data_IF_724430436091
#
_entry.id   IF_724430436091
#
_cell.length_a   1.000
_cell.length_b   1.000
_cell.length_c   1.000
_cell.angle_alpha   90.00
_cell.angle_beta   90.00
_cell.angle_gamma   90.00
#
_symmetry.space_group_name_H-M   'P 1'
#
loop_
_entity.id
_entity.type
_entity.pdbx_description
1 polymer ?
#
# COMPACT_ATOMS: atom_id res chain seq x y z
N UNK A 1 -18.90 26.74 -34.85
CA UNK A 1 -19.24 28.44 -33.82
C UNK A 1 -18.27 29.36 -35.04
N UNK A 2 -17.15 29.17 -35.97
CA UNK A 2 -17.01 29.85 -37.37
C UNK A 2 -18.06 29.97 -37.93
N UNK A 3 -19.02 29.11 -38.19
CA UNK A 3 -19.94 28.44 -38.92
C UNK A 3 -21.18 29.42 -38.74
N UNK A 4 -21.25 30.00 -37.29
CA UNK A 4 -22.53 30.99 -36.86
C UNK A 4 -22.16 32.12 -36.71
N UNK A 5 -20.68 32.38 -36.38
CA UNK A 5 -19.97 33.92 -37.45
C UNK A 5 -20.11 34.06 -38.84
N UNK A 6 -19.78 33.43 -40.07
CA UNK A 6 -20.43 33.58 -41.27
C UNK A 6 -21.65 33.46 -41.60
N UNK A 7 -22.66 32.64 -40.45
CA UNK A 7 -24.20 33.00 -40.76
C UNK A 7 -24.15 34.85 -40.52
N UNK A 8 -23.86 35.55 -39.65
CA UNK A 8 -24.16 36.98 -39.52
C UNK A 8 -23.74 37.98 -40.47
N UNK A 9 -22.54 37.54 -41.08
CA UNK A 9 -22.38 38.39 -41.99
C UNK A 9 -23.38 38.52 -43.41
N UNK A 10 -23.53 39.17 -43.95
CA UNK A 10 -24.06 40.01 -45.16
C UNK A 10 -23.73 38.55 -46.23
N UNK A 11 -24.90 38.40 -47.34
CA UNK A 11 -24.70 37.92 -47.99
C UNK A 11 -23.97 37.85 -49.13
N UNK A 12 -23.44 39.11 -49.89
CA UNK A 12 -22.20 39.42 -50.52
C UNK A 12 -21.03 39.95 -49.89
N UNK A 13 -21.10 39.43 -48.69
CA UNK A 13 -19.61 38.99 -48.26
C UNK A 13 -19.01 37.84 -47.36
N UNK A 14 -20.08 36.80 -47.73
CA UNK A 14 -20.34 35.40 -47.21
C UNK A 14 -19.05 34.94 -48.06
N UNK A 15 -18.97 34.96 -49.29
CA UNK A 15 -17.57 33.94 -49.75
C UNK A 15 -16.51 34.42 -49.93
N UNK A 16 -16.19 35.88 -49.71
CA UNK A 16 -14.88 36.24 -48.84
C UNK A 16 -14.85 35.64 -47.56
N UNK A 17 -16.15 35.80 -46.74
CA UNK A 17 -15.44 35.26 -45.11
C UNK A 17 -15.20 34.31 -45.13
N UNK A 18 -15.59 33.23 -45.83
CA UNK A 18 -15.57 31.84 -46.05
C UNK A 18 -14.15 31.54 -46.30
N UNK A 19 -13.63 31.87 -47.51
CA UNK A 19 -12.45 32.21 -48.03
C UNK A 19 -11.26 32.67 -47.24
N UNK A 20 -11.49 33.71 -46.11
CA UNK A 20 -10.81 34.05 -45.34
C UNK A 20 -10.95 33.12 -44.14
N UNK A 21 -11.73 32.68 -43.80
CA UNK A 21 -11.71 31.73 -42.44
C UNK A 21 -11.40 30.25 -42.73
N UNK A 22 -10.88 30.05 -44.10
CA UNK A 22 -10.47 28.58 -44.94
C UNK A 22 -9.20 28.22 -43.90
N UNK A 23 -8.12 29.03 -43.86
CA UNK A 23 -7.01 28.82 -42.93
C UNK A 23 -7.12 28.47 -41.93
N UNK A 24 -8.01 28.33 -40.88
CA UNK A 24 -8.46 28.68 -39.52
C UNK A 24 -9.36 27.23 -39.37
N UNK A 25 -10.70 27.31 -40.52
CA UNK A 25 -11.91 26.52 -40.19
C UNK A 25 -11.51 25.31 -40.04
N UNK A 26 -10.56 24.51 -40.04
CA UNK A 26 -10.27 23.07 -39.56
C UNK A 26 -9.44 22.98 -38.12
N UNK A 27 -9.09 24.12 -37.41
CA UNK A 27 -8.70 23.90 -36.16
C UNK A 27 -9.64 23.64 -35.32
N UNK A 28 -10.89 24.18 -34.75
CA UNK A 28 -11.77 23.88 -33.55
C UNK A 28 -12.06 22.19 -33.90
N UNK A 29 -12.00 21.75 -35.53
CA UNK A 29 -12.78 20.07 -35.17
C UNK A 29 -11.47 19.77 -35.24
N UNK A 30 -10.21 19.79 -35.62
CA UNK A 30 -9.25 18.97 -34.93
C UNK A 30 -8.99 19.18 -33.74
N UNK A 31 -9.42 20.33 -32.97
CA UNK A 31 -9.46 19.97 -30.91
C UNK A 31 -10.31 19.55 -30.70
N UNK A 32 -11.40 19.60 -31.51
CA UNK A 32 -12.76 18.21 -30.96
C UNK A 32 -12.37 16.73 -31.18
N UNK A 33 -11.61 16.47 -32.50
CA UNK A 33 -11.09 15.45 -32.24
C UNK A 33 -10.54 14.54 -31.48
N UNK A 34 -9.00 15.44 -31.37
CA UNK A 34 -8.02 15.37 -30.22
C UNK A 34 -8.58 15.59 -28.85
N UNK A 35 -9.26 16.14 -28.35
CA UNK A 35 -10.19 15.94 -27.26
C UNK A 35 -11.31 14.35 -27.22
N UNK A 36 -11.92 14.32 -28.31
CA UNK A 36 -12.84 13.20 -27.79
C UNK A 36 -12.06 11.60 -27.90
N UNK A 37 -10.39 11.49 -28.82
CA UNK A 37 -9.18 10.83 -28.42
C UNK A 37 -9.06 10.48 -26.89
N UNK A 38 -9.18 11.87 -25.99
CA UNK A 38 -8.44 11.29 -24.75
C UNK A 38 -9.35 11.11 -24.34
N UNK A 39 -10.41 11.32 -23.97
CA UNK A 39 -11.76 11.07 -23.24
C UNK A 39 -12.74 9.57 -23.64
N UNK A 40 -12.34 9.26 -24.97
CA UNK A 40 -12.93 8.05 -25.74
C UNK A 40 -12.44 6.67 -25.35
N UNK A 41 -12.05 6.01 -23.91
CA UNK A 41 -11.15 5.35 -24.01
C UNK A 41 -11.65 4.57 -22.50
N UNK A 42 -11.40 2.40 -22.52
CA UNK A 42 -12.41 2.10 -21.93
C UNK A 42 -11.60 2.08 -20.58
N UNK A 43 -10.43 2.32 -20.35
CA UNK A 43 -9.95 2.27 -19.13
C UNK A 43 -9.23 3.25 -18.27
N UNK A 44 -9.17 3.90 -17.09
CA UNK A 44 -8.57 4.99 -16.76
C UNK A 44 -7.30 4.94 -16.79
N UNK A 45 -6.23 4.10 -16.97
CA UNK A 45 -5.16 3.38 -17.08
C UNK A 45 -4.67 3.91 -18.75
N UNK A 46 -5.29 3.57 -19.39
CA UNK A 46 -5.19 4.08 -20.39
C UNK A 46 -5.41 5.68 -20.62
N UNK A 47 -5.97 6.47 -20.35
CA UNK A 47 -6.24 7.61 -20.17
C UNK A 47 -5.34 8.56 -19.78
N UNK A 48 -4.85 8.22 -18.48
CA UNK A 48 -3.74 8.43 -18.02
C UNK A 48 -2.01 8.37 -18.76
N UNK A 49 -2.10 6.94 -19.52
CA UNK A 49 -0.93 6.65 -20.18
C UNK A 49 -0.68 7.95 -21.47
N UNK A 50 -2.24 7.99 -22.13
CA UNK A 50 -2.06 9.17 -22.85
C UNK A 50 -2.45 10.28 -22.79
N UNK A 51 -2.62 10.87 -21.33
CA UNK A 51 -2.36 12.18 -21.39
C UNK A 51 -0.88 12.27 -20.73
N UNK A 52 -0.21 11.25 -20.16
CA UNK A 52 1.22 11.71 -20.02
C UNK A 52 2.19 11.71 -21.05
N UNK A 53 1.82 10.39 -22.05
CA UNK A 53 2.51 10.64 -23.18
C UNK A 53 2.32 11.38 -24.45
N UNK A 54 1.13 12.00 -24.38
CA UNK A 54 0.54 12.84 -25.83
C UNK A 54 -0.02 14.05 -25.05
N UNK A 55 -0.17 14.37 -23.77
CA UNK A 55 -0.41 16.23 -23.78
C UNK A 55 0.03 17.16 -23.85
N UNK A 56 1.24 17.26 -23.71
CA UNK A 56 2.45 18.48 -23.75
C UNK A 56 2.86 18.42 -25.38
N UNK A 57 2.86 17.09 -26.25
CA UNK A 57 3.23 17.38 -27.49
C UNK A 57 1.70 17.58 -28.44
N UNK A 58 0.49 17.40 -28.00
CA UNK A 58 -0.25 17.66 -28.71
C UNK A 58 -0.97 18.93 -28.33
N UNK A 59 -0.43 20.25 -27.36
CA UNK A 59 -0.68 20.97 -27.16
C UNK A 59 0.39 21.79 -27.65
N UNK A 60 1.21 21.77 -27.66
CA UNK A 60 2.44 22.06 -29.06
C UNK A 60 1.74 22.16 -30.34
N UNK A 61 1.67 20.38 -30.85
CA UNK A 61 1.35 21.15 -32.11
C UNK A 61 -0.19 22.05 -32.23
N UNK A 62 -1.09 22.15 -31.24
CA UNK A 62 -2.41 23.18 -31.91
C UNK A 62 -1.79 24.50 -31.66
N UNK A 63 -1.24 24.70 -30.64
CA UNK A 63 0.18 26.33 -30.75
C UNK A 63 0.38 26.57 -31.89
N UNK A 64 0.99 25.71 -32.67
CA UNK A 64 2.39 25.64 -33.72
C UNK A 64 0.89 25.76 -35.02
N UNK A 65 -0.38 24.64 -34.90
CA UNK A 65 -1.01 25.08 -35.45
C UNK A 65 -1.91 26.86 -35.74
N UNK A 66 -2.50 26.82 -34.53
CA UNK A 66 -2.92 28.47 -34.32
C UNK A 66 -1.67 29.54 -34.78
N UNK A 67 -1.03 29.48 -34.24
CA UNK A 67 0.13 30.39 -34.82
C UNK A 67 0.75 30.40 -36.16
N UNK A 68 0.45 29.31 -36.56
CA UNK A 68 0.95 29.01 -38.24
C UNK A 68 -0.54 29.31 -38.96
N UNK A 69 -1.72 29.24 -38.30
CA UNK A 69 -2.91 29.63 -39.14
C UNK A 69 -3.17 31.44 -38.88
N UNK A 70 -2.21 31.74 -38.11
CA UNK A 70 -2.26 33.21 -37.99
C UNK A 70 -1.64 33.62 -38.78
N UNK A 71 -0.29 33.09 -39.06
CA UNK A 71 0.99 33.99 -39.71
C UNK A 71 0.39 34.05 -41.17
N UNK A 72 -0.34 33.26 -41.34
CA UNK A 72 -1.15 33.59 -42.85
C UNK A 72 -1.94 34.62 -42.93
N UNK A 73 -2.58 34.81 -42.17
CA UNK A 73 -3.55 36.37 -42.33
C UNK A 73 -2.58 37.91 -42.33
N UNK A 74 -0.91 37.48 -41.74
CA UNK A 74 -0.21 38.62 -41.45
C UNK A 74 1.06 38.64 -42.51
N UNK A 75 0.97 37.21 -43.03
CA UNK A 75 1.95 37.18 -44.54
C UNK A 75 1.88 38.09 -45.37
N UNK A 76 0.69 38.87 -46.12
CA UNK A 76 0.40 39.95 -46.80
C UNK A 76 0.74 41.14 -46.71
N UNK A 77 1.19 41.41 -45.76
CA UNK A 77 1.51 42.62 -44.92
C UNK A 77 3.10 42.59 -44.46
N UNK A 78 3.69 41.73 -44.61
CA UNK A 78 4.85 41.68 -44.33
C UNK A 78 5.96 41.77 -45.69
N UNK A 79 7.10 43.20 -45.39
CA UNK A 79 8.06 43.41 -46.41
C UNK A 79 8.96 41.63 -46.42
N UNK A 80 9.45 40.91 -45.38
CA UNK A 80 10.64 39.92 -45.50
C UNK A 80 9.87 38.37 -45.61
N UNK A 81 8.81 37.94 -46.76
CA UNK A 81 8.26 37.23 -46.58
C UNK A 81 8.98 35.44 -46.47
N UNK A 82 9.84 35.43 -47.27
CA UNK A 82 11.04 34.39 -47.65
C UNK A 82 11.62 34.06 -46.58
N UNK A 83 12.04 35.15 -45.83
CA UNK A 83 12.61 34.69 -44.63
C UNK A 83 12.05 34.09 -42.94
N UNK A 84 10.85 34.89 -43.15
CA UNK A 84 9.34 34.72 -42.08
C UNK A 84 9.22 33.58 -42.36
N UNK A 85 9.02 32.80 -43.69
CA UNK A 85 8.28 31.45 -44.03
C UNK A 85 9.88 30.54 -43.39
N UNK A 86 10.84 30.80 -43.67
CA UNK A 86 11.98 29.73 -43.94
C UNK A 86 12.33 29.95 -42.20
N UNK A 87 11.62 31.02 -41.36
CA UNK A 87 11.71 30.85 -39.85
C UNK A 87 10.78 30.56 -39.41
N UNK A 88 9.80 30.07 -39.81
CA UNK A 88 8.58 29.15 -39.44
C UNK A 88 8.51 27.65 -39.74
N UNK A 89 9.20 27.59 -40.86
CA UNK A 89 9.41 25.72 -41.07
C UNK A 89 10.73 25.36 -40.13
N UNK A 90 11.97 26.21 -39.56
CA UNK A 90 12.56 25.71 -39.17
C UNK A 90 12.55 25.63 -37.28
N UNK A 91 11.52 26.44 -36.93
CA UNK A 91 10.54 26.38 -36.00
C UNK A 91 9.74 25.40 -35.71
N UNK A 92 9.02 24.86 -37.00
CA UNK A 92 8.24 23.73 -36.68
C UNK A 92 9.64 22.58 -36.79
N UNK A 93 10.72 22.54 -37.58
CA UNK A 93 11.67 21.44 -37.02
C UNK A 93 12.28 21.54 -35.76
N UNK A 94 12.19 22.42 -34.84
CA UNK A 94 12.42 22.64 -33.57
C UNK A 94 11.52 21.65 -32.61
N UNK A 95 9.80 22.05 -32.93
CA UNK A 95 9.28 21.78 -32.54
C UNK A 95 9.37 20.20 -32.54
N UNK A 96 8.97 20.01 -33.51
CA UNK A 96 9.53 18.23 -33.99
C UNK A 96 10.50 17.55 -33.34
N UNK A 97 11.69 17.66 -32.99
CA UNK A 97 13.18 17.85 -32.62
C UNK A 97 12.62 17.94 -30.86
N UNK A 98 11.86 18.72 -30.11
CA UNK A 98 11.31 19.14 -29.18
C UNK A 98 10.45 17.74 -28.44
N UNK A 99 9.07 17.47 -29.47
CA UNK A 99 8.34 16.31 -29.20
C UNK A 99 9.25 14.99 -29.27
N UNK A 100 10.19 14.82 -30.03
CA UNK A 100 11.33 13.66 -30.11
C UNK A 100 11.98 13.98 -28.62
N UNK A 101 12.78 14.40 -28.12
CA UNK A 101 13.47 14.85 -26.69
C UNK A 101 12.27 14.65 -25.90
N UNK A 102 11.04 14.95 -25.56
CA UNK A 102 10.38 14.82 -24.98
C UNK A 102 9.92 12.81 -24.81
N UNK A 103 9.46 12.15 -25.87
CA UNK A 103 9.84 10.80 -25.67
C UNK A 103 10.61 10.02 -25.05
N UNK A 104 11.96 10.23 -25.61
CA UNK A 104 13.20 9.97 -24.99
C UNK A 104 13.16 10.14 -23.77
N UNK A 105 13.06 11.37 -23.46
CA UNK A 105 13.09 11.78 -21.60
C UNK A 105 11.83 10.52 -20.87
N UNK A 106 10.69 10.38 -21.31
CA UNK A 106 9.87 9.69 -21.15
C UNK A 106 10.62 7.96 -21.00
N UNK A 107 10.86 7.80 -22.07
CA UNK A 107 11.57 5.89 -22.00
C UNK A 107 12.75 6.12 -21.15
N UNK A 108 13.56 7.36 -20.88
CA UNK A 108 14.25 7.28 -19.70
C UNK A 108 14.05 6.88 -18.59
N UNK A 109 12.74 8.03 -17.96
CA UNK A 109 11.71 7.88 -16.88
C UNK A 109 11.67 6.17 -16.62
N UNK A 110 10.95 5.84 -17.56
CA UNK A 110 10.47 4.58 -17.33
C UNK A 110 11.08 3.65 -17.04
N UNK A 111 12.46 4.15 -17.73
CA UNK A 111 13.11 2.44 -17.84
C UNK A 111 14.26 2.73 -16.01
N UNK A 112 13.98 4.19 -15.72
CA UNK A 112 14.53 4.20 -14.25
C UNK A 112 13.59 3.72 -12.88
N UNK A 113 12.05 3.82 -13.28
CA UNK A 113 11.19 3.18 -12.82
C UNK A 113 11.10 2.18 -12.76
N UNK A 114 11.66 1.44 -14.33
CA UNK A 114 11.84 -0.39 -13.42
C UNK A 114 12.79 -0.69 -13.02
N UNK A 115 13.72 0.09 -12.84
CA UNK A 115 15.35 0.01 -12.15
C UNK A 115 14.97 -0.11 -10.74
N UNK A 116 14.02 1.33 -10.29
CA UNK A 116 13.49 1.06 -8.86
C UNK A 116 12.74 0.10 -8.45
N UNK A 117 11.68 -0.57 -9.26
CA UNK A 117 10.98 -1.44 -8.87
C UNK A 117 11.68 -2.60 -8.63
N UNK A 118 12.51 -3.01 -9.57
CA UNK A 118 13.56 -4.38 -9.45
C UNK A 118 14.13 -4.16 -8.15
N UNK A 119 15.01 -2.90 -7.68
CA UNK A 119 16.05 -2.59 -6.75
C UNK A 119 14.97 -2.61 -5.04
N UNK A 120 13.80 -2.26 -5.62
CA UNK A 120 12.62 -2.40 -4.35
C UNK A 120 12.27 -4.07 -4.09
N UNK A 121 11.95 -4.96 -5.26
CA UNK A 121 11.71 -5.85 -5.52
C UNK A 121 12.88 -6.83 -4.60
N UNK A 122 14.34 -6.16 -5.20
CA UNK A 122 15.08 -7.29 -4.76
C UNK A 122 15.41 -6.91 -3.01
N UNK A 123 15.22 -5.82 -2.67
CA UNK A 123 15.64 -5.40 -1.39
C UNK A 123 14.52 -5.96 -0.27
N UNK A 124 13.18 -5.75 -0.74
CA UNK A 124 12.09 -6.25 0.08
C UNK A 124 12.15 -7.91 -0.53
N UNK A 125 12.85 -8.64 -1.01
CA UNK A 125 12.85 -10.13 -0.96
C UNK A 125 14.35 -10.34 -0.29
N UNK A 126 15.36 -9.63 -0.16
CA UNK A 126 16.39 -9.75 1.00
C UNK A 126 15.92 -9.79 2.55
N UNK A 127 14.76 -8.44 2.86
CA UNK A 127 14.32 -8.27 3.98
C UNK A 127 13.44 -9.36 4.39
N UNK A 128 12.61 -9.87 3.24
CA UNK A 128 11.73 -11.07 3.58
C UNK A 128 12.82 -12.28 3.85
N UNK A 129 13.56 -12.57 3.26
CA UNK A 129 14.67 -13.31 3.31
C UNK A 129 15.10 -13.63 4.66
N UNK A 130 15.70 -12.12 5.06
CA UNK A 130 16.55 -12.21 6.22
C UNK A 130 15.09 -12.11 7.30
N UNK A 131 14.25 -11.50 7.16
CA UNK A 131 12.86 -11.73 8.27
C UNK A 131 12.58 -13.42 8.52
N UNK A 132 12.45 -13.91 6.84
CA UNK A 132 12.24 -15.01 7.46
C UNK A 132 12.92 -15.91 7.90
N UNK A 133 14.60 -15.79 7.71
CA UNK A 133 15.78 -16.39 8.77
C UNK A 133 15.57 -16.51 9.41
N UNK A 134 15.35 -14.81 9.78
CA UNK A 134 15.03 -14.15 11.65
C UNK A 134 13.58 -15.09 12.16
N UNK A 135 12.35 -15.41 11.67
CA UNK A 135 11.50 -16.02 12.03
C UNK A 135 11.98 -17.62 12.63
N UNK A 136 12.90 -18.11 11.35
CA UNK A 136 13.22 -19.45 11.91
C UNK A 136 14.72 -19.32 12.88
N UNK A 137 15.02 -17.77 12.83
CA UNK A 137 16.49 -17.66 13.93
C UNK A 137 16.57 -16.85 15.39
N UNK A 138 15.16 -16.33 15.26
CA UNK A 138 14.76 -15.57 16.72
C UNK A 138 14.24 -16.08 17.92
N UNK A 139 13.66 -17.64 17.61
CA UNK A 139 13.31 -18.46 18.34
C UNK A 139 14.63 -19.38 19.04
N UNK A 140 16.19 -18.43 18.51
CA UNK A 140 17.33 -19.00 18.90
C UNK A 140 17.96 -18.10 19.30
N UNK A 141 17.92 -16.57 19.19
CA UNK A 141 18.98 -15.49 19.19
C UNK A 141 17.86 -14.76 20.32
N UNK A 142 16.63 -14.75 20.60
CA UNK A 142 15.80 -14.15 21.65
C UNK A 142 15.54 -15.24 22.50
N UNK A 143 16.04 -16.35 22.47
CA UNK A 143 15.83 -17.96 23.71
C UNK A 143 17.47 -17.38 24.50
N UNK A 144 18.41 -17.23 23.19
CA UNK A 144 19.51 -16.91 24.20
C UNK A 144 19.73 -15.74 25.46
N UNK A 145 18.97 -14.51 24.88
CA UNK A 145 18.93 -13.36 25.51
C UNK A 145 18.02 -13.56 27.03
N UNK A 146 16.64 -14.14 26.49
CA UNK A 146 15.75 -14.10 27.49
C UNK A 146 15.71 -14.95 28.41
N UNK A 147 17.00 -16.50 28.36
CA UNK A 147 17.47 -17.83 29.14
C UNK A 147 18.48 -16.75 30.26
N UNK A 148 19.27 -15.74 30.12
CA UNK A 148 20.30 -15.07 30.77
C UNK A 148 19.13 -14.68 32.04
N UNK A 149 18.11 -13.72 31.48
CA UNK A 149 17.48 -12.42 32.28
C UNK A 149 16.03 -13.13 32.94
N UNK A 150 15.54 -14.15 32.43
CA UNK A 150 14.10 -14.58 32.81
C UNK A 150 14.53 -15.91 33.06
N UNK A 151 15.24 -17.05 32.81
CA UNK A 151 14.34 -18.22 32.87
C UNK A 151 16.08 -19.04 33.44
N UNK A 152 15.77 -19.95 33.97
CA UNK A 152 16.78 -21.05 34.25
C UNK A 152 17.11 -21.64 33.16
N UNK A 153 18.44 -22.28 32.71
CA UNK A 153 18.43 -22.90 31.68
C UNK A 153 18.24 -24.32 31.79
N UNK A 154 17.07 -25.45 31.52
CA UNK A 154 16.37 -26.42 31.24
C UNK A 154 14.64 -26.62 31.52
N UNK A 155 14.25 -24.92 30.98
CA UNK A 155 12.92 -25.35 31.08
C UNK A 155 12.70 -25.56 29.32
N UNK A 156 11.80 -26.17 29.28
CA UNK A 156 10.96 -26.47 27.99
C UNK A 156 10.60 -25.75 27.00
N UNK A 157 11.35 -24.29 25.69
CA UNK A 157 10.52 -23.39 25.21
C UNK A 157 9.66 -24.13 24.20
N UNK A 158 9.64 -25.62 23.89
CA UNK A 158 8.88 -26.06 22.99
C UNK A 158 7.55 -26.57 23.86
N UNK A 159 7.78 -26.72 25.03
CA UNK A 159 6.63 -26.81 25.88
C UNK A 159 5.86 -25.67 25.61
N UNK A 160 6.11 -24.40 25.77
CA UNK A 160 5.08 -23.19 25.98
C UNK A 160 4.93 -22.86 24.66
N UNK A 161 5.18 -22.90 23.27
CA UNK A 161 5.27 -22.66 22.31
C UNK A 161 4.36 -23.70 21.73
N UNK A 162 4.37 -25.18 21.82
CA UNK A 162 3.25 -26.61 21.65
C UNK A 162 1.91 -25.59 22.52
N UNK A 163 2.07 -25.37 24.06
CA UNK A 163 0.67 -24.96 24.45
C UNK A 163 -0.39 -24.07 23.75
N UNK A 164 0.61 -23.16 23.68
CA UNK A 164 -0.29 -21.67 23.01
C UNK A 164 -0.58 -22.19 21.65
N UNK A 165 0.61 -22.77 21.03
CA UNK A 165 0.03 -22.76 19.38
C UNK A 165 -1.48 -24.14 19.80
N UNK A 166 -1.11 -25.44 20.99
CA UNK A 166 -2.73 -26.19 21.21
C UNK A 166 -4.05 -25.01 21.66
N UNK A 167 -3.18 -24.21 22.60
CA UNK A 167 -4.52 -23.40 22.57
C UNK A 167 -5.36 -22.89 21.59
N UNK A 168 -4.11 -22.29 20.67
CA UNK A 168 -4.68 -21.76 19.19
C UNK A 168 -5.93 -22.86 18.35
N UNK A 169 -4.94 -24.23 18.63
CA UNK A 169 -5.88 -25.01 17.73
C UNK A 169 -7.10 -25.46 18.75
N UNK A 170 -7.56 -25.34 19.46
CA UNK A 170 -8.37 -25.78 20.61
C UNK A 170 -9.55 -24.80 20.24
N UNK A 171 -8.96 -23.19 19.96
CA UNK A 171 -10.16 -22.02 19.93
C UNK A 171 -10.64 -22.18 18.22
N UNK A 172 -9.89 -22.21 17.74
CA UNK A 172 -9.82 -22.26 16.14
C UNK A 172 -11.14 -23.74 15.98
N UNK A 173 -11.08 -24.87 16.36
CA UNK A 173 -12.15 -25.97 16.62
C UNK A 173 -13.29 -26.06 17.23
N UNK A 174 -12.96 -24.93 18.45
CA UNK A 174 -14.69 -24.99 19.28
C UNK A 174 -14.73 -23.27 18.35
N UNK A 175 -14.40 -22.23 17.65
CA UNK A 175 -14.80 -21.09 17.01
C UNK A 175 -15.42 -21.89 15.94
N UNK A 176 -15.31 -23.04 15.17
CA UNK A 176 -15.78 -23.67 14.02
C UNK A 176 -17.27 -24.20 14.44
N UNK A 177 -17.09 -25.06 15.85
CA UNK A 177 -18.28 -25.61 16.34
C UNK A 177 -19.11 -24.81 16.97
N UNK A 178 -18.89 -23.88 17.60
CA UNK A 178 -20.05 -22.69 17.57
C UNK A 178 -20.59 -21.60 16.93
N UNK A 179 -19.98 -21.84 15.65
CA UNK A 179 -20.19 -20.84 14.89
C UNK A 179 -21.81 -20.93 14.65
N UNK A 180 -22.35 -21.89 14.10
CA UNK A 180 -23.88 -22.26 14.32
C UNK A 180 -24.46 -21.77 14.79
N UNK A 181 -24.61 -22.25 16.25
CA UNK A 181 -25.03 -21.76 17.30
C UNK A 181 -25.31 -20.62 17.72
N UNK A 182 -24.02 -19.75 17.30
CA UNK A 182 -24.04 -18.28 17.99
C UNK A 182 -24.66 -17.69 16.60
N UNK A 183 -24.29 -17.57 15.48
CA UNK A 183 -25.25 -17.19 14.41
C UNK A 183 -26.54 -17.28 14.54
N UNK A 184 -27.43 -18.54 15.13
CA UNK A 184 -28.69 -18.92 15.64
C UNK A 184 -28.79 -17.63 16.37
N UNK A 185 -28.41 -17.71 17.76
CA UNK A 185 -28.81 -16.95 18.95
C UNK A 185 -28.55 -15.49 17.79
N UNK A 186 -27.21 -15.28 17.31
CA UNK A 186 -27.79 -13.59 17.17
C UNK A 186 -28.40 -12.88 15.92
N UNK A 187 -28.64 -14.09 15.04
CA UNK A 187 -29.80 -13.73 14.07
C UNK A 187 -31.24 -13.49 14.99
N UNK A 188 -31.19 -14.59 15.90
CA UNK A 188 -33.00 -14.02 16.61
C UNK A 188 -32.62 -12.67 17.26
N UNK A 189 -31.95 -12.34 17.75
CA UNK A 189 -31.57 -11.50 18.56
C UNK A 189 -31.30 -9.84 17.50
N UNK A 190 -30.48 -10.14 16.42
CA UNK A 190 -30.35 -8.84 15.51
C UNK A 190 -31.24 -8.36 14.35
N UNK A 191 -32.31 -9.64 14.07
CA UNK A 191 -33.14 -9.76 12.93
C UNK A 191 -32.38 -9.88 11.85
N UNK A 192 -31.56 -9.59 11.29
CA UNK A 192 -31.05 -9.83 10.32
C UNK A 192 -29.86 -10.94 9.87
N UNK A 193 -30.05 -11.14 8.87
CA UNK A 193 -29.54 -12.45 8.35
C UNK A 193 -28.24 -12.28 8.04
N UNK A 194 -27.78 -11.44 8.23
CA UNK A 194 -25.94 -11.32 7.84
C UNK A 194 -25.50 -10.85 9.07
N UNK A 195 -24.09 -12.27 9.71
CA UNK A 195 -22.96 -11.87 10.48
C UNK A 195 -22.01 -11.06 9.70
N UNK A 196 -21.58 -9.84 10.36
CA UNK A 196 -20.03 -9.71 9.95
C UNK A 196 -18.84 -10.82 10.48
N UNK A 197 -17.99 -10.60 9.23
CA UNK A 197 -16.69 -11.48 9.53
C UNK A 197 -16.24 -10.88 10.81
N UNK A 198 -15.93 -9.84 11.70
CA UNK A 198 -15.88 -9.39 12.69
C UNK A 198 -16.39 -10.13 14.13
N UNK A 199 -17.49 -10.74 13.84
CA UNK A 199 -18.13 -11.54 15.00
C UNK A 199 -17.24 -12.77 15.08
N UNK A 200 -16.83 -13.60 13.83
CA UNK A 200 -16.25 -14.78 13.93
C UNK A 200 -14.56 -14.72 14.53
N UNK A 201 -14.06 -13.43 14.36
CA UNK A 201 -12.88 -12.68 15.05
C UNK A 201 -12.88 -12.59 16.25
N UNK A 202 -13.85 -12.14 16.38
CA UNK A 202 -14.10 -11.45 18.38
C UNK A 202 -14.43 -12.89 19.03
N UNK A 203 -15.09 -14.03 18.48
CA UNK A 203 -15.09 -14.79 19.20
C UNK A 203 -13.98 -15.66 19.30
N UNK A 204 -13.14 -15.72 18.26
CA UNK A 204 -11.83 -16.80 18.41
C UNK A 204 -11.22 -16.16 19.27
N UNK A 205 -11.03 -14.57 19.30
CA UNK A 205 -10.02 -14.33 20.19
C UNK A 205 -10.30 -14.70 21.74
N UNK A 206 -11.84 -14.67 21.81
CA UNK A 206 -12.44 -15.03 23.00
C UNK A 206 -12.70 -16.07 24.09
N UNK A 207 -12.64 -17.15 22.93
CA UNK A 207 -12.54 -18.77 23.58
C UNK A 207 -10.52 -18.55 23.56
N UNK A 208 -9.99 -18.35 23.23
CA UNK A 208 -8.47 -18.54 23.01
C UNK A 208 -8.73 -17.83 24.20
N UNK A 209 -8.84 -16.66 25.26
CA UNK A 209 -8.53 -16.17 26.09
C UNK A 209 -9.30 -16.91 27.19
N UNK A 210 -10.36 -17.44 27.03
CA UNK A 210 -10.89 -18.50 27.86
C UNK A 210 -9.88 -19.81 28.17
N UNK A 211 -9.65 -20.42 27.19
CA UNK A 211 -9.17 -21.77 26.76
C UNK A 211 -7.95 -21.43 27.78
N UNK A 212 -7.00 -20.19 27.67
CA UNK A 212 -5.80 -20.07 28.43
C UNK A 212 -6.08 -19.40 29.56
N UNK A 213 -6.91 -19.10 30.15
CA UNK A 213 -7.48 -18.87 31.81
C UNK A 213 -7.89 -19.89 32.25
N UNK A 214 -8.46 -21.26 31.71
CA UNK A 214 -8.66 -22.75 31.75
C UNK A 214 -7.01 -23.49 32.50
N UNK A 215 -6.19 -23.47 31.52
CA UNK A 215 -5.06 -23.71 31.89
C UNK A 215 -4.35 -23.01 32.98
N UNK A 216 -4.54 -21.55 33.39
CA UNK A 216 -3.90 -20.80 33.90
C UNK A 216 -4.91 -21.16 35.44
N UNK A 217 -5.80 -21.73 36.15
CA UNK A 217 -6.42 -22.09 36.56
C UNK A 217 -5.88 -23.38 37.27
N UNK A 218 -5.82 -24.44 36.24
CA UNK A 218 -4.79 -25.62 36.83
C UNK A 218 -3.52 -25.43 37.18
N UNK A 219 -2.99 -24.40 36.42
CA UNK A 219 -1.47 -24.16 37.27
C UNK A 219 -1.91 -23.39 38.72
N UNK A 220 -2.78 -22.84 39.13
CA UNK A 220 -2.57 -22.15 40.28
C UNK A 220 -3.09 -23.23 41.22
N UNK A 221 -3.99 -24.50 40.86
CA UNK A 221 -4.30 -25.41 42.06
C UNK A 221 -3.37 -26.42 42.14
N UNK A 222 -2.34 -26.59 40.92
CA UNK A 222 -0.92 -27.00 41.37
C UNK A 222 -0.07 -26.39 42.68
N UNK A 223 -0.23 -25.28 41.97
CA UNK A 223 0.82 -24.31 42.88
C UNK A 223 0.37 -24.04 44.52
N UNK A 224 -1.28 -24.19 44.37
CA UNK A 224 -1.70 -24.36 46.46
C UNK A 224 -1.91 -25.77 46.70
N UNK A 225 -1.78 -26.53 45.83
CA UNK A 225 -1.43 -28.02 46.29
C UNK A 225 0.07 -28.00 46.60
N UNK A 226 1.18 -27.68 45.88
CA UNK A 226 2.26 -27.85 46.49
C UNK A 226 2.28 -27.06 47.48
N UNK A 227 1.84 -25.79 47.96
CA UNK A 227 1.93 -25.02 49.12
C UNK A 227 1.76 -25.54 50.52
N UNK A 228 0.66 -26.45 50.22
CA UNK A 228 -0.42 -27.46 51.46
C UNK A 228 -1.34 -25.98 51.91
N UNK A 229 -1.57 -24.83 50.83
CA UNK A 229 -2.68 -23.98 51.59
C UNK A 229 -3.73 -24.65 51.80
N UNK A 230 -4.38 -25.53 51.99
CA UNK A 230 -6.08 -26.15 52.35
C UNK A 230 -6.93 -25.16 51.98
N UNK A 231 -7.10 -24.02 52.73
CA UNK A 231 -8.08 -22.73 52.03
C UNK A 231 -7.74 -22.38 50.32
N UNK A 232 -7.07 -22.10 49.98
CA UNK A 232 -6.81 -21.73 48.67
C UNK A 232 -7.18 -23.25 47.79
N UNK A 233 -6.71 -24.03 48.17
CA UNK A 233 -6.91 -25.15 47.19
C UNK A 233 -8.85 -25.55 47.09
N UNK A 234 -9.26 -25.42 48.20
CA UNK A 234 -10.93 -25.73 48.02
C UNK A 234 -11.55 -24.17 47.76
N UNK A 235 -10.97 -23.01 47.35
CA UNK A 235 -11.59 -21.89 46.29
C UNK A 235 -10.92 -22.19 45.52
N UNK A 236 -9.54 -22.28 44.95
CA UNK A 236 -9.67 -22.65 43.22
C UNK A 236 -10.03 -23.85 42.38
N UNK A 237 -10.07 -25.25 43.35
CA UNK A 237 -11.12 -26.07 43.57
C UNK A 237 -12.48 -25.70 42.62
N UNK A 238 -13.24 -24.86 43.60
CA UNK A 238 -14.28 -24.36 43.78
C UNK A 238 -14.92 -23.47 42.19
N UNK A 239 -13.68 -22.13 41.83
CA UNK A 239 -13.43 -22.15 40.53
C UNK A 239 -13.11 -23.10 39.40
N UNK A 240 -12.64 -23.45 39.01
CA UNK A 240 -12.63 -24.71 38.62
C UNK A 240 -13.29 -25.54 38.30
N UNK A 241 -14.34 -26.05 38.98
CA UNK A 241 -15.90 -26.81 38.67
C UNK A 241 -16.55 -25.71 38.09
N UNK A 242 -16.53 -24.65 38.65
CA UNK A 242 -17.87 -23.38 37.41
C UNK A 242 -17.10 -23.45 36.31
N UNK A 243 -15.58 -23.18 36.22
CA UNK A 243 -14.97 -23.26 34.79
C UNK A 243 -15.53 -24.20 33.56
N UNK A 244 -15.17 -25.38 34.60
CA UNK A 244 -15.45 -26.82 33.51
C UNK A 244 -17.41 -26.94 33.24
N UNK A 245 -17.96 -26.82 34.71
CA UNK A 245 -19.14 -26.26 33.94
C UNK A 245 -20.14 -25.95 32.96
N UNK A 246 -19.34 -24.30 32.66
CA UNK A 246 -19.00 -23.74 31.45
C UNK A 246 -18.78 -24.42 30.22
N UNK A 247 -16.97 -24.87 30.84
CA UNK A 247 -17.16 -25.34 29.19
C UNK A 247 -17.60 -26.63 28.83
N UNK A 248 -18.04 -27.19 29.73
CA UNK A 248 -18.60 -28.58 29.31
C UNK A 248 -20.20 -28.28 28.80
N UNK A 249 -20.65 -27.18 29.41
CA UNK A 249 -22.24 -27.18 29.13
C UNK A 249 -22.32 -26.57 27.35
N UNK A 250 -20.96 -25.44 27.18
CA UNK A 250 -21.16 -24.84 25.72
C UNK A 250 -20.28 -24.88 24.93
N UNK A 251 -19.60 -25.46 25.55
CA UNK A 251 -17.93 -26.18 24.16
C UNK A 251 -18.25 -27.82 23.86
N UNK A 252 -17.42 -27.93 24.49
CA UNK A 252 -17.77 -29.28 24.60
C UNK A 252 -18.90 -30.47 24.41
N UNK A 253 -20.25 -29.85 24.79
CA UNK A 253 -21.44 -30.31 24.77
C UNK A 253 -21.30 -30.19 22.97
N UNK A 254 -21.15 -28.96 22.61
CA UNK A 254 -21.56 -28.78 20.76
C UNK A 254 -20.61 -29.46 20.12
N UNK A 255 -19.36 -29.54 21.00
CA UNK A 255 -18.13 -30.51 19.99
C UNK A 255 -18.61 -31.85 19.87
N UNK A 256 -19.38 -32.21 20.64
CA UNK A 256 -19.47 -33.88 20.81
C UNK A 256 -21.18 -33.77 20.00
N UNK A 257 -22.38 -32.84 20.46
CA UNK A 257 -23.72 -32.99 19.15
C UNK A 257 -22.95 -33.01 17.91
N UNK A 258 -21.96 -31.95 17.61
CA UNK A 258 -21.20 -31.83 16.09
C UNK A 258 -20.62 -33.28 15.71
N UNK A 259 -20.03 -34.15 16.47
CA UNK A 259 -19.35 -35.34 16.04
C UNK A 259 -20.53 -36.58 16.20
N UNK A 260 -21.65 -36.21 16.53
CA UNK A 260 -22.80 -37.40 17.16
C UNK A 260 -23.47 -38.17 15.45
N UNK A 261 -23.17 -37.76 14.74
CA UNK A 261 -24.19 -37.52 13.41
C UNK A 261 -22.95 -38.61 12.94
N UNK A 262 -21.40 -38.62 13.30
CA UNK A 262 -20.69 -39.65 12.54
C UNK A 262 -20.27 -40.52 13.60
N UNK A 263 -20.38 -40.69 14.61
CA UNK A 263 -20.66 -41.66 15.47
C UNK A 263 -21.43 -42.72 15.35
N UNK A 264 -22.98 -42.15 15.03
CA UNK A 264 -24.40 -42.90 15.20
C UNK A 264 -24.47 -43.56 13.89
N UNK A 265 -23.25 -42.97 12.72
CA UNK A 265 -23.19 -44.02 11.36
C UNK A 265 -22.62 -45.07 11.17
N UNK A 266 -21.43 -45.05 12.50
CA UNK A 266 -20.80 -46.18 12.87
C UNK A 266 -21.26 -47.45 13.53
N UNK A 267 -22.06 -46.66 14.54
CA UNK A 267 -22.45 -47.86 15.55
C UNK A 267 -23.82 -48.68 15.19
N UNK A 268 -24.64 -48.07 14.03
CA UNK A 268 -25.72 -48.54 13.74
C UNK A 268 -27.01 -47.80 14.20
N UNK A 269 -27.65 -47.90 13.28
CA UNK A 269 -29.27 -47.32 13.96
C UNK A 269 -30.19 -47.41 14.75
N UNK A 270 -29.38 -47.80 16.26
CA UNK A 270 -30.13 -47.91 17.57
C UNK A 270 -29.29 -47.07 18.61
N UNK A 271 -28.56 -46.12 18.20
CA UNK A 271 -27.95 -45.49 19.36
C UNK A 271 -28.92 -44.07 19.34
N UNK A 272 -29.49 -43.89 19.89
CA UNK A 272 -29.95 -42.34 20.71
C UNK A 272 -29.61 -41.88 21.62
N UNK A 273 -28.33 -40.73 21.60
CA UNK A 273 -27.73 -40.84 22.53
C UNK A 273 -28.71 -39.48 23.51
N UNK A 274 -29.02 -39.90 24.37
CA UNK A 274 -29.66 -39.39 25.68
C UNK A 274 -28.91 -37.93 25.96
N UNK A 275 -29.38 -36.77 26.29
CA UNK A 275 -28.34 -35.64 26.98
C UNK A 275 -27.40 -35.49 27.92
N UNK A 276 -28.04 -37.31 29.21
CA UNK A 276 -26.93 -37.57 30.04
C UNK A 276 -25.65 -38.12 29.04
N UNK A 277 -26.28 -38.75 28.46
CA UNK A 277 -24.82 -39.59 27.54
C UNK A 277 -24.36 -38.46 26.69
N UNK A 278 -24.40 -37.38 26.28
CA UNK A 278 -24.08 -36.50 25.89
C UNK A 278 -22.93 -35.82 26.53
N UNK A 279 -23.52 -34.96 27.52
CA UNK A 279 -22.94 -34.41 28.72
C UNK A 279 -21.66 -35.35 29.81
N UNK A 280 -22.03 -36.87 29.47
CA UNK A 280 -21.21 -37.82 29.92
C UNK A 280 -19.19 -37.86 29.57
N UNK A 281 -19.83 -38.10 27.95
CA UNK A 281 -18.99 -37.73 26.89
C UNK A 281 -18.23 -36.63 26.98
N UNK A 282 -18.80 -35.75 27.21
CA UNK A 282 -18.79 -34.29 27.20
C UNK A 282 -17.54 -33.91 27.84
N UNK A 283 -17.88 -34.17 29.36
CA UNK A 283 -17.33 -34.22 30.85
C UNK A 283 -15.65 -34.95 30.34
N UNK A 284 -16.05 -36.17 30.36
CA UNK A 284 -14.72 -36.80 30.12
C UNK A 284 -13.78 -36.56 29.21
N UNK A 285 -14.37 -35.64 28.16
CA UNK A 285 -13.42 -35.32 26.79
C UNK A 285 -12.52 -34.03 27.53
N UNK A 286 -13.47 -33.41 28.42
CA UNK A 286 -13.08 -32.41 28.79
C UNK A 286 -11.82 -32.79 29.81
N UNK A 287 -11.81 -33.83 30.65
CA UNK A 287 -11.07 -34.29 31.55
C UNK A 287 -9.77 -34.84 30.90
N UNK A 288 -10.31 -35.42 30.11
CA UNK A 288 -9.16 -36.18 28.94
C UNK A 288 -8.14 -35.36 28.01
N UNK A 289 -9.28 -34.40 27.73
CA UNK A 289 -8.12 -33.11 26.77
C UNK A 289 -7.43 -32.51 27.63
N UNK A 290 -8.30 -32.02 28.55
CA UNK A 290 -7.36 -30.89 30.09
C UNK A 290 -6.11 -31.64 30.46
N UNK A 291 -6.14 -32.94 31.12
CA UNK A 291 -5.36 -33.69 31.28
C UNK A 291 -4.41 -34.40 30.50
N UNK A 292 -4.46 -34.58 29.41
CA UNK A 292 -3.30 -34.78 28.59
C UNK A 292 -2.56 -33.48 28.27
N UNK A 293 -3.39 -32.49 28.06
CA UNK A 293 -2.44 -31.31 27.60
C UNK A 293 -1.90 -30.57 28.89
N UNK A 294 -2.78 -30.56 29.84
CA UNK A 294 -1.69 -30.41 31.55
C UNK A 294 -0.46 -31.32 31.22
N UNK A 295 -0.78 -32.77 31.18
CA UNK A 295 0.49 -33.39 31.30
C UNK A 295 1.62 -33.04 30.27
N UNK A 296 1.19 -33.08 28.88
CA UNK A 296 2.80 -33.00 27.78
C UNK A 296 3.04 -31.77 27.65
N UNK A 297 2.27 -30.57 28.21
CA UNK A 297 2.85 -29.04 27.39
C UNK A 297 2.40 -27.96 28.95
N UNK A 298 1.14 -28.11 29.45
CA UNK A 298 0.66 -27.72 30.66
C UNK A 298 1.77 -27.08 32.23
N UNK A 299 2.32 -28.56 32.10
CA UNK A 299 3.17 -28.35 33.50
C UNK A 299 4.21 -27.70 33.47
N UNK A 300 4.71 -27.68 32.10
CA UNK A 300 6.23 -26.95 31.49
C UNK A 300 5.93 -25.35 31.11
N UNK A 301 4.73 -25.17 30.37
CA UNK A 301 4.66 -24.02 29.70
C UNK A 301 3.23 -22.92 30.24
N UNK A 302 2.66 -23.56 31.25
CA UNK A 302 1.96 -22.80 32.24
C UNK A 302 2.23 -21.50 33.29
N UNK A 303 3.79 -22.05 33.63
CA UNK A 303 4.62 -20.45 34.25
C UNK A 303 5.06 -19.51 33.58
N UNK A 304 5.81 -20.01 32.32
CA UNK A 304 5.94 -19.24 31.46
C UNK A 304 5.79 -18.16 30.76
N UNK A 305 3.98 -18.37 30.53
CA UNK A 305 2.77 -18.25 29.95
C UNK A 305 2.53 -17.34 31.25
N UNK A 306 2.22 -17.70 32.30
CA UNK A 306 1.67 -16.56 33.30
C UNK A 306 2.64 -15.45 33.75
N UNK A 307 3.91 -15.56 33.64
CA UNK A 307 5.47 -14.94 33.74
C UNK A 307 5.15 -13.31 32.31
N UNK A 308 5.10 -13.89 31.13
CA UNK A 308 4.93 -13.03 30.39
C UNK A 308 3.12 -12.09 30.55
N UNK A 309 2.41 -13.02 30.96
CA UNK A 309 0.90 -12.16 31.26
C UNK A 309 1.27 -11.31 31.89
N UNK A 310 1.65 -11.63 33.33
CA UNK A 310 1.94 -10.50 34.41
C UNK A 310 2.94 -9.51 34.71
N UNK A 311 3.58 -9.76 33.26
CA UNK A 311 5.20 -9.09 32.91
C UNK A 311 6.38 -8.96 34.10
N UNK A 312 5.94 -9.59 35.33
CA UNK A 312 7.16 -10.27 36.40
C UNK A 312 7.80 -11.56 35.98
N UNK A 313 9.17 -10.95 36.19
CA UNK A 313 10.03 -12.40 36.03
C UNK A 313 10.01 -13.11 37.04
N UNK A 314 10.19 -13.79 36.77
CA UNK A 314 10.20 -15.23 37.49
C UNK A 314 11.01 -14.59 38.76
N UNK A 315 10.10 -15.39 40.24
CA UNK A 315 10.66 -14.84 41.25
C UNK A 315 12.06 -15.63 41.33
N UNK A 316 13.27 -14.85 41.50
CA UNK A 316 14.57 -15.42 41.60
C UNK A 316 14.71 -16.53 42.95
N UNK A 317 15.48 -17.03 43.59
CA UNK A 317 15.93 -17.85 44.27
C UNK A 317 17.50 -17.12 44.91
N UNK A 318 17.48 -15.75 45.01
CA UNK A 318 18.53 -14.80 45.47
C UNK A 318 20.04 -15.24 44.80
N UNK A 319 20.83 -14.16 44.37
CA UNK A 319 21.93 -13.82 44.10
C UNK A 319 22.57 -13.80 42.71
N UNK A 320 21.99 -13.38 41.78
CA UNK A 320 22.90 -13.12 39.86
C UNK A 320 22.37 -11.51 39.82
N UNK A 321 23.35 -10.69 39.58
CA UNK A 321 23.13 -9.14 38.92
C UNK A 321 23.06 -9.63 36.85
N UNK A 322 21.28 -9.05 36.99
CA UNK A 322 21.22 -8.68 35.56
C UNK A 322 22.24 -7.93 34.91
N UNK A 323 22.85 -8.96 33.86
CA UNK A 323 24.00 -8.17 33.06
C UNK A 323 22.74 -7.69 31.76
N UNK A 324 22.88 -6.00 31.70
CA UNK A 324 22.68 -5.39 30.82
C UNK A 324 23.26 -5.31 29.41
N UNK A 325 23.12 -6.33 27.90
CA UNK A 325 23.81 -6.02 26.95
C UNK A 325 23.40 -4.94 26.47
N UNK A 326 24.27 -4.57 25.43
CA UNK A 326 24.18 -3.72 24.12
C UNK A 326 23.11 -4.17 23.61
N UNK A 327 22.82 -3.09 22.94
CA UNK A 327 21.57 -3.07 21.62
C UNK A 327 22.40 -4.31 20.54
N UNK A 328 21.86 -4.60 19.72
CA UNK A 328 22.36 -5.43 18.61
C UNK A 328 23.19 -4.99 17.60
N UNK A 329 24.19 -5.20 17.47
CA UNK A 329 24.88 -4.97 16.02
C UNK A 329 24.20 -4.97 14.97
N UNK A 330 23.58 -6.43 14.79
CA UNK A 330 23.00 -6.62 13.40
C UNK A 330 22.15 -6.32 12.94
N UNK A 331 21.34 -5.24 13.65
CA UNK A 331 20.70 -4.31 12.75
C UNK A 331 21.10 -2.61 12.51
N UNK A 332 22.42 -2.52 12.38
CA UNK A 332 22.90 -1.68 12.05
C UNK A 332 23.40 -1.74 10.46
N UNK A 333 23.39 -2.67 10.41
CA UNK A 333 24.06 -3.35 9.00
C UNK A 333 22.86 -3.09 7.95
N UNK A 334 21.65 -3.55 7.74
CA UNK A 334 20.51 -3.29 7.13
C UNK A 334 20.20 -1.94 7.54
N UNK A 335 19.76 -1.43 8.61
CA UNK A 335 19.81 0.01 8.65
C UNK A 335 20.77 0.83 7.84
N UNK A 336 21.71 0.95 7.61
CA UNK A 336 22.82 1.22 7.27
C UNK A 336 23.09 1.18 5.38
N UNK A 337 22.49 -0.08 5.02
CA UNK A 337 22.21 -0.23 3.55
C UNK A 337 20.97 0.01 3.33
N UNK A 338 19.99 0.24 4.02
CA UNK A 338 18.60 0.91 3.57
C UNK A 338 18.78 2.42 3.70
N UNK A 339 19.84 2.75 4.29
CA UNK A 339 19.60 4.31 4.35
C UNK A 339 20.69 5.18 3.42
N UNK A 340 21.47 4.26 3.46
CA UNK A 340 22.76 4.00 1.99
C UNK A 340 21.62 4.34 0.57
N UNK A 341 20.84 3.45 0.27
CA UNK A 341 20.11 3.29 -0.57
C UNK A 341 18.87 4.57 -0.44
N UNK A 342 18.23 4.86 0.56
CA UNK A 342 17.38 6.15 0.61
C UNK A 342 18.47 7.30 0.26
N UNK A 343 19.19 7.22 0.64
CA UNK A 343 20.40 8.47 0.59
C UNK A 343 20.32 8.43 -1.02
N UNK A 344 20.98 7.41 -2.13
CA UNK A 344 21.47 7.35 -2.86
C UNK A 344 20.21 7.50 -4.23
N UNK A 345 18.86 7.06 -3.47
CA UNK A 345 17.72 7.39 -3.97
C UNK A 345 17.28 9.08 -4.24
N UNK A 346 17.37 9.92 -3.06
CA UNK A 346 17.57 11.42 -3.34
C UNK A 346 18.20 12.31 -4.32
N UNK A 347 19.96 11.39 -4.44
CA UNK A 347 20.33 12.30 -5.13
C UNK A 347 20.35 11.65 -6.56
N UNK A 348 19.46 10.56 -6.93
CA UNK A 348 18.92 9.88 -8.29
C UNK A 348 17.86 10.61 -8.69
N UNK A 349 17.19 11.43 -7.64
CA UNK A 349 15.78 12.01 -7.82
C UNK A 349 15.78 13.26 -8.25
N UNK A 350 16.85 13.85 -7.69
CA UNK A 350 17.22 14.99 -8.60
C UNK A 350 17.36 15.51 -10.27
N UNK A 351 18.10 13.99 -10.43
CA UNK A 351 18.65 13.54 -11.53
C UNK A 351 17.67 13.42 -12.73
N UNK A 352 16.54 12.92 -12.06
CA UNK A 352 15.02 12.60 -12.73
C UNK A 352 14.29 13.63 -12.83
N UNK A 353 14.32 14.84 -12.06
CA UNK A 353 13.39 15.76 -12.28
C UNK A 353 14.42 16.85 -13.28
N UNK A 354 15.90 16.79 -13.24
CA UNK A 354 16.29 17.17 -15.00
C UNK A 354 16.06 16.62 -15.71
N UNK A 355 16.21 15.51 -15.77
CA UNK A 355 15.58 14.12 -17.04
C UNK A 355 13.95 14.56 -17.63
N UNK A 356 13.04 15.27 -16.51
CA UNK A 356 11.82 14.88 -16.59
C UNK A 356 11.49 16.53 -16.95
N UNK A 357 12.38 17.66 -16.53
CA UNK A 357 11.80 18.72 -16.23
C UNK A 357 12.84 19.38 -17.60
N UNK A 358 13.75 18.89 -18.26
CA UNK A 358 14.33 19.48 -19.14
C UNK A 358 13.45 19.27 -20.76
N UNK A 359 13.13 18.13 -20.93
CA UNK A 359 12.03 17.65 -22.46
C UNK A 359 10.87 18.63 -22.02
N UNK A 360 9.90 18.70 -21.37
CA UNK A 360 9.25 19.71 -20.91
C UNK A 360 9.12 20.88 -21.13
N UNK A 361 10.35 21.65 -20.53
CA UNK A 361 10.75 23.13 -20.84
C UNK A 361 11.17 23.15 -22.90
N UNK A 362 11.50 22.22 -23.12
CA UNK A 362 11.85 22.26 -24.55
C UNK A 362 10.25 21.97 -25.19
N UNK A 363 9.60 21.61 -25.10
CA UNK A 363 8.05 21.58 -25.34
C UNK A 363 7.31 23.23 -25.21
N UNK A 364 7.52 23.49 -24.02
CA UNK A 364 6.95 24.70 -23.80
C UNK A 364 7.88 25.96 -24.13
N UNK A 365 9.29 26.04 -24.58
CA UNK A 365 10.20 27.03 -25.31
C UNK A 365 9.68 26.97 -26.93
N UNK A 366 9.22 26.04 -27.44
CA UNK A 366 9.04 26.12 -28.25
C UNK A 366 7.87 26.65 -28.98
N UNK A 367 6.60 26.14 -27.80
CA UNK A 367 5.20 26.79 -28.22
C UNK A 367 5.56 28.57 -27.80
N UNK A 368 6.47 28.77 -26.95
CA UNK A 368 6.56 30.09 -26.79
C UNK A 368 7.18 30.85 -28.00
N UNK A 369 8.51 30.28 -28.67
CA UNK A 369 8.86 30.34 -30.01
C UNK A 369 8.03 30.81 -31.13
N UNK A 370 6.97 29.88 -31.40
CA UNK A 370 5.75 30.61 -32.29
C UNK A 370 5.36 31.51 -32.09
N UNK A 371 4.28 32.10 -30.64
CA UNK A 371 4.22 32.93 -30.36
C UNK A 371 5.00 34.34 -30.84
N UNK A 372 6.22 34.25 -30.19
CA UNK A 372 7.51 35.26 -30.60
C UNK A 372 7.32 35.51 -32.35
N UNK A 373 7.48 33.90 -32.99
CA UNK A 373 7.79 34.48 -34.38
C UNK A 373 6.61 35.02 -34.96
N UNK A 374 5.19 34.97 -34.39
CA UNK A 374 4.22 35.71 -34.94
C UNK A 374 4.06 37.26 -34.43
N UNK A 375 4.37 37.52 -33.51
CA UNK A 375 4.37 38.67 -32.88
C UNK A 375 5.60 39.92 -33.74
N UNK A 376 6.86 39.27 -33.51
CA UNK A 376 7.70 39.58 -33.62
C UNK A 376 9.20 39.00 -34.99
N UNK A 377 8.53 38.24 -35.25
CA UNK A 377 9.24 37.63 -36.43
C UNK A 377 10.65 36.93 -36.48
N UNK A 378 10.95 37.09 -35.16
CA UNK A 378 12.04 36.39 -34.45
C UNK A 378 12.15 34.89 -33.38
N UNK A 379 12.33 34.22 -33.17
CA UNK A 379 12.36 32.98 -31.75
C UNK A 379 13.47 33.33 -30.96
N UNK A 380 13.34 33.31 -29.83
CA UNK A 380 13.59 34.42 -28.60
C UNK A 380 14.98 32.87 -27.78
N UNK A 381 14.02 31.39 -27.97
CA UNK A 381 15.21 30.45 -27.44
C UNK A 381 15.26 29.78 -28.80
N UNK A 382 16.95 29.29 -27.94
CA UNK A 382 17.57 28.53 -29.20
C UNK A 382 17.47 27.41 -28.57
N UNK A 383 16.82 26.02 -29.42
CA UNK A 383 16.67 25.14 -28.81
C UNK A 383 18.10 24.04 -29.23
N UNK A 384 18.62 23.21 -28.86
CA UNK A 384 18.20 22.62 -27.39
C UNK A 384 18.32 22.83 -26.13
N UNK A 385 18.08 23.47 -25.13
CA UNK A 385 18.82 23.64 -23.80
C UNK A 385 19.44 22.21 -23.01
N UNK A 386 20.60 22.39 -22.42
CA UNK A 386 21.64 21.76 -22.01
C UNK A 386 21.18 21.50 -20.33
N UNK A 387 20.78 22.69 -19.61
CA UNK A 387 20.37 22.61 -18.56
C UNK A 387 19.55 23.45 -17.87
N UNK A 388 18.56 23.01 -16.71
CA UNK A 388 17.77 24.30 -16.15
C UNK A 388 17.62 25.50 -16.00
N UNK A 389 19.40 25.66 -16.17
CA UNK A 389 19.72 27.25 -15.15
C UNK A 389 19.75 28.23 -16.55
N UNK A 390 19.84 27.65 -17.78
CA UNK A 390 19.85 27.86 -18.86
C UNK A 390 17.84 28.86 -19.18
N UNK A 391 17.22 27.92 -19.04
CA UNK A 391 15.84 28.42 -18.96
C UNK A 391 15.50 29.57 -18.17
N UNK A 392 16.23 29.31 -16.97
CA UNK A 392 15.65 30.29 -15.65
C UNK A 392 16.34 31.79 -16.38
N UNK A 393 17.66 31.47 -16.82
CA UNK A 393 18.48 33.19 -17.37
C UNK A 393 17.41 33.63 -18.69
N UNK A 394 16.95 32.67 -19.15
CA UNK A 394 16.51 33.19 -20.57
C UNK A 394 15.16 33.54 -20.11
N UNK A 395 14.59 33.16 -18.64
CA UNK A 395 13.33 33.95 -18.63
C UNK A 395 13.69 35.16 -18.19
N UNK A 396 14.69 35.34 -17.47
CA UNK A 396 15.04 36.73 -17.16
C UNK A 396 15.03 37.93 -17.60
N UNK A 397 15.83 37.08 -19.13
CA UNK A 397 16.15 37.72 -20.10
C UNK A 397 15.04 38.60 -20.57
N UNK A 398 14.18 37.28 -20.94
CA UNK A 398 12.63 37.63 -21.59
C UNK A 398 11.75 38.88 -20.58
N UNK A 399 12.38 38.76 -19.08
CA UNK A 399 11.18 39.58 -18.19
C UNK A 399 12.19 40.87 -18.12
N UNK A 400 13.12 41.19 -18.29
CA UNK A 400 13.66 42.02 -18.08
C UNK A 400 13.53 42.63 -20.28
N UNK A 401 13.16 42.11 -20.91
CA UNK A 401 12.82 42.94 -22.49
C UNK A 401 11.43 43.22 -22.55
N UNK A 402 10.38 42.56 -21.20
CA UNK A 402 9.30 43.14 -21.49
C UNK A 402 9.32 43.87 -20.41
N UNK A 403 9.93 44.53 -19.77
CA UNK A 403 10.13 45.50 -18.24
C UNK A 403 11.12 46.84 -19.16
N UNK A 404 11.53 46.53 -20.42
CA UNK A 404 12.65 47.60 -20.77
C UNK A 404 11.81 47.90 -22.70
N UNK A 405 10.40 48.67 -22.65
CA UNK A 405 10.21 49.93 -23.45
C UNK A 405 9.31 50.96 -22.19
N UNK A 406 9.65 52.11 -22.46
CA UNK A 406 9.88 52.71 -23.25
C UNK A 406 10.84 53.60 -23.11
N UNK A 407 11.92 53.31 -24.09
CA UNK A 407 13.21 54.53 -24.35
C UNK A 407 12.99 55.48 -25.66
N UNK A 408 12.30 56.62 -25.24
CA UNK A 408 11.95 57.56 -26.06
C UNK A 408 13.00 57.64 -27.27
N UNK A 409 12.95 57.80 -28.60
CA UNK A 409 13.98 57.96 -28.98
C UNK A 409 14.33 59.57 -28.93
N UNK A 410 15.20 59.85 -28.84
CA UNK A 410 15.81 61.62 -28.28
C UNK A 410 17.08 61.25 -29.43
N UNK A 411 16.73 62.13 -30.90
CA UNK A 411 17.73 62.61 -31.56
C UNK A 411 17.85 63.01 -32.41
N UNK A 412 18.23 64.34 -33.23
CA UNK A 412 18.89 65.25 -32.36
C UNK A 412 17.99 66.79 -32.45
#
# INVERSE_FOLDING_TARGET
>A
MIDRFIAMVPDAWRDVAELGATPIAWLPRLQQVLLGFFFDSVSGWSVAAKCVLLLFPVLLGLAAAWCTGLAVYTLPFRSRRIEFVSTILMTWWDAARAVWMYWIGMVRVGAVLVGWLVTLAHLAVKLAFEAARQLVTLPMAVTGRMTDQYFRPGVPWLAFVMLVFWCALEATIFTFTLMPTLSQVLADLAGGEQIPRATSILLWFFLLLLIMGSFACVQALVDAVKKRELKFIIQIVLVEIFVMFFEVMFLYREMVDAITPWIVQQTGDKFHPGLGFTLSVATFGWVGIRGMTWFLFGQYGTPPLLAVISRQPMETPEGRPVKVTAEPAWWREPFADFKKEIGWLHERSDQLLEYLGLPAMHLIAAALNFGMVLVTARPVFSLPFKSLKEVTETREVLAGLMHLQPRRQGAP
#
